data_IF_311898308479
#
_entry.id   IF_311898308479
#
_cell.length_a   1.000
_cell.length_b   1.000
_cell.length_c   1.000
_cell.angle_alpha   90.00
_cell.angle_beta   90.00
_cell.angle_gamma   90.00
#
_symmetry.space_group_name_H-M   'P 1'
#
loop_
_entity.id
_entity.type
_entity.pdbx_description
1 polymer ?
#
# COMPACT_ATOMS: atom_id res chain seq x y z
N UNK A 1 -24.90 44.85 -58.12
CA UNK A 1 -24.35 45.85 -57.11
C UNK A 1 -25.19 45.74 -56.16
N UNK A 2 -24.56 44.75 -55.13
CA UNK A 2 -25.30 43.83 -54.14
C UNK A 2 -24.68 42.99 -52.91
N UNK A 3 -23.18 43.75 -52.74
CA UNK A 3 -22.49 42.79 -52.05
C UNK A 3 -21.77 43.60 -50.53
N UNK A 4 -22.07 44.86 -50.76
CA UNK A 4 -21.46 45.98 -49.80
C UNK A 4 -22.56 45.79 -48.74
N UNK A 5 -23.17 45.42 -48.54
CA UNK A 5 -24.99 45.68 -47.70
C UNK A 5 -24.68 44.59 -46.26
N UNK A 6 -24.45 43.56 -46.84
CA UNK A 6 -24.43 42.28 -45.97
C UNK A 6 -23.64 41.79 -44.44
N UNK A 7 -22.41 42.64 -45.01
CA UNK A 7 -21.08 42.86 -44.06
C UNK A 7 -21.38 43.85 -43.30
N UNK A 8 -22.06 45.18 -43.54
CA UNK A 8 -22.21 46.28 -42.74
C UNK A 8 -23.15 46.25 -41.60
N UNK A 9 -24.29 44.34 -42.12
CA UNK A 9 -25.70 44.37 -41.14
C UNK A 9 -24.28 43.59 -39.90
N UNK A 10 -23.92 43.04 -40.14
CA UNK A 10 -23.00 41.79 -39.16
C UNK A 10 -22.11 42.67 -37.98
N UNK A 11 -21.27 43.78 -39.26
CA UNK A 11 -20.69 44.77 -37.89
C UNK A 11 -21.09 45.51 -37.27
N UNK A 12 -22.93 46.09 -37.46
CA UNK A 12 -23.33 46.40 -36.68
C UNK A 12 -23.79 46.39 -35.12
N UNK A 13 -24.54 44.63 -35.77
CA UNK A 13 -24.50 43.53 -34.80
C UNK A 13 -23.44 43.22 -33.89
N UNK A 14 -22.61 43.58 -34.33
CA UNK A 14 -21.31 43.21 -33.06
C UNK A 14 -21.18 44.47 -32.15
N UNK A 15 -21.36 45.59 -32.57
CA UNK A 15 -21.10 46.44 -32.06
C UNK A 15 -22.21 47.44 -31.15
N UNK A 16 -23.66 46.90 -31.43
CA UNK A 16 -24.83 47.00 -30.80
C UNK A 16 -25.53 46.56 -29.56
N UNK A 17 -24.31 45.01 -29.02
CA UNK A 17 -24.43 44.56 -27.48
C UNK A 17 -23.09 44.45 -26.98
N UNK A 18 -22.45 44.90 -27.36
CA UNK A 18 -21.20 45.06 -26.16
C UNK A 18 -21.06 46.15 -25.31
N UNK A 19 -22.28 46.54 -24.68
CA UNK A 19 -21.90 47.35 -23.39
C UNK A 19 -20.66 47.27 -22.40
N UNK A 20 -20.48 47.96 -21.45
CA UNK A 20 -19.42 47.63 -20.73
C UNK A 20 -19.42 46.44 -19.56
N UNK A 21 -20.71 46.27 -19.25
CA UNK A 21 -21.58 44.86 -18.43
C UNK A 21 -20.86 43.77 -19.16
N UNK A 22 -21.40 43.72 -20.42
CA UNK A 22 -21.13 42.28 -21.09
C UNK A 22 -19.50 41.85 -20.63
N UNK A 23 -18.49 43.15 -21.29
CA UNK A 23 -17.24 42.46 -21.09
C UNK A 23 -16.77 42.50 -20.17
N UNK A 24 -17.37 42.85 -18.91
CA UNK A 24 -16.62 42.99 -17.81
C UNK A 24 -17.06 41.10 -17.09
N UNK A 25 -18.44 40.97 -17.50
CA UNK A 25 -18.67 39.41 -17.67
C UNK A 25 -18.00 38.56 -18.04
N UNK A 26 -17.35 39.14 -19.61
CA UNK A 26 -16.50 38.00 -20.05
C UNK A 26 -15.33 38.14 -19.34
N UNK A 27 -15.02 39.29 -18.69
CA UNK A 27 -13.39 38.97 -17.85
C UNK A 27 -13.84 38.03 -16.76
N UNK A 28 -14.67 38.33 -16.25
CA UNK A 28 -15.18 37.39 -14.94
C UNK A 28 -15.15 35.97 -14.81
N UNK A 29 -15.80 35.66 -16.23
CA UNK A 29 -15.29 34.45 -17.04
C UNK A 29 -14.76 33.72 -17.09
N UNK A 30 -13.22 34.41 -17.81
CA UNK A 30 -12.04 34.07 -17.90
C UNK A 30 -11.32 34.13 -16.57
N UNK A 31 -11.55 35.05 -15.97
CA UNK A 31 -10.68 35.11 -14.80
C UNK A 31 -11.41 33.67 -13.66
N UNK A 32 -12.12 32.86 -13.51
CA UNK A 32 -12.92 32.01 -13.09
C UNK A 32 -12.38 30.74 -13.84
N UNK A 33 -12.57 30.87 -15.08
CA UNK A 33 -11.80 29.48 -15.87
C UNK A 33 -10.36 29.46 -15.78
N UNK A 34 -10.16 30.35 -15.65
CA UNK A 34 -8.20 30.35 -15.55
C UNK A 34 -7.84 29.99 -14.09
N UNK A 35 -8.93 30.38 -13.03
CA UNK A 35 -8.60 30.16 -11.35
C UNK A 35 -9.08 28.18 -11.64
N UNK A 36 -10.12 27.78 -12.21
CA UNK A 36 -10.60 26.45 -12.60
C UNK A 36 -9.22 25.82 -12.98
N UNK A 37 -8.47 26.61 -13.99
CA UNK A 37 -7.25 25.61 -14.88
C UNK A 37 -6.39 25.57 -14.27
N UNK A 38 -5.66 26.53 -13.21
CA UNK A 38 -4.92 26.20 -12.61
C UNK A 38 -5.28 25.57 -10.92
N UNK A 39 -6.21 25.43 -10.54
CA UNK A 39 -6.58 24.40 -9.05
C UNK A 39 -6.69 22.90 -10.00
N UNK A 40 -7.17 22.99 -11.22
CA UNK A 40 -7.38 21.17 -11.78
C UNK A 40 -6.06 20.61 -12.59
N UNK A 41 -5.36 21.80 -12.60
CA UNK A 41 -3.46 21.52 -12.86
C UNK A 41 -2.83 21.18 -11.66
N UNK A 42 -2.73 22.06 -10.64
CA UNK A 42 -2.23 21.65 -9.06
C UNK A 42 -2.75 20.34 -8.77
N UNK A 43 -4.18 20.40 -8.43
CA UNK A 43 -4.64 19.33 -8.17
C UNK A 43 -4.15 18.10 -9.36
N UNK A 44 -4.09 18.11 -10.47
CA UNK A 44 -3.45 17.04 -11.22
C UNK A 44 -1.97 17.12 -11.14
N UNK A 45 -0.98 17.66 -10.49
CA UNK A 45 0.31 18.17 -10.43
C UNK A 45 0.15 17.38 -9.03
N UNK A 46 -0.22 17.54 -7.67
CA UNK A 46 -0.33 16.56 -6.08
C UNK A 46 -0.81 15.40 -6.71
N UNK A 47 -1.60 15.00 -7.51
CA UNK A 47 -1.76 13.90 -7.85
C UNK A 47 -0.51 13.02 -8.72
N UNK A 48 -0.17 13.85 -9.52
CA UNK A 48 1.36 13.57 -9.83
C UNK A 48 2.70 13.18 -9.08
N UNK A 49 2.16 14.02 -8.65
CA UNK A 49 3.12 13.60 -7.26
C UNK A 49 3.43 12.65 -5.86
N UNK A 50 2.23 12.91 -5.92
CA UNK A 50 1.32 12.35 -4.47
C UNK A 50 1.75 10.46 -5.55
N UNK A 51 1.61 10.42 -6.56
CA UNK A 51 1.89 9.13 -7.51
C UNK A 51 3.08 8.91 -7.14
N UNK A 52 3.99 9.91 -7.79
CA UNK A 52 5.52 9.87 -8.07
C UNK A 52 6.02 9.50 -6.71
N UNK A 53 5.53 10.32 -5.42
CA UNK A 53 6.56 10.17 -4.49
C UNK A 53 5.87 8.69 -3.88
N UNK A 54 4.85 7.88 -4.17
CA UNK A 54 4.23 6.27 -3.58
C UNK A 54 4.95 5.61 -4.71
N UNK A 55 5.37 6.44 -6.13
CA UNK A 55 6.48 5.39 -6.73
C UNK A 55 7.66 5.34 -6.65
N UNK A 56 8.08 6.49 -6.29
CA UNK A 56 9.88 6.77 -6.42
C UNK A 56 10.60 6.73 -4.87
N UNK A 57 9.38 6.45 -3.15
CA UNK A 57 10.08 5.95 -2.46
C UNK A 57 10.36 4.37 -2.72
N UNK A 58 10.54 3.79 -3.90
CA UNK A 58 11.02 2.68 -4.26
C UNK A 58 11.97 3.04 -5.17
N UNK A 59 13.38 3.19 -4.56
CA UNK A 59 14.42 3.11 -5.25
C UNK A 59 14.02 1.74 -6.24
N UNK A 60 14.72 1.88 -7.29
CA UNK A 60 15.10 0.90 -8.36
C UNK A 60 15.59 -0.88 -8.04
N UNK A 61 15.67 -1.22 -6.81
CA UNK A 61 15.33 -2.50 -6.60
C UNK A 61 14.35 -2.64 -5.96
N UNK A 62 13.43 -3.82 -6.93
CA UNK A 62 12.22 -4.62 -6.97
C UNK A 62 11.73 -4.57 -5.39
N UNK A 63 11.98 -3.97 -4.18
CA UNK A 63 11.35 -4.31 -2.75
C UNK A 63 10.52 -4.97 -2.77
N UNK A 64 10.64 -6.49 -2.70
CA UNK A 64 9.40 -7.63 -2.38
C UNK A 64 8.39 -7.25 -1.38
N UNK A 65 7.52 -7.44 -1.51
CA UNK A 65 6.32 -7.15 -0.17
C UNK A 65 6.97 -7.72 0.56
N UNK A 66 7.70 -8.81 1.35
CA UNK A 66 8.13 -9.54 1.99
C UNK A 66 9.71 -9.09 2.77
N UNK A 67 10.09 -8.49 1.70
CA UNK A 67 11.95 -7.11 2.40
C UNK A 67 11.85 -6.31 3.17
N UNK A 68 10.39 -6.10 3.01
CA UNK A 68 10.14 -4.47 3.96
C UNK A 68 10.33 -4.84 5.22
N UNK A 69 10.63 -3.82 6.12
CA UNK A 69 10.36 -3.53 7.36
C UNK A 69 8.93 -4.04 8.00
N UNK A 70 8.22 -3.52 7.68
CA UNK A 70 7.04 -4.20 7.88
C UNK A 70 6.54 -5.34 8.05
N UNK A 71 7.13 -6.31 6.51
CA UNK A 71 7.20 -7.57 7.11
C UNK A 71 7.77 -8.78 7.65
N UNK A 72 9.24 -7.56 8.10
CA UNK A 72 9.94 -8.44 9.13
C UNK A 72 9.20 -8.22 10.49
N UNK A 73 8.58 -6.72 10.91
CA UNK A 73 8.09 -6.69 12.15
C UNK A 73 6.87 -7.75 12.39
N UNK A 74 6.13 -7.91 11.29
CA UNK A 74 4.73 -8.88 11.27
C UNK A 74 5.72 -9.96 11.55
N UNK A 75 6.49 -10.88 10.77
CA UNK A 75 7.18 -12.21 10.93
C UNK A 75 7.44 -12.10 12.37
N UNK A 76 8.04 -11.31 13.00
CA UNK A 76 8.91 -11.68 14.67
C UNK A 76 7.63 -11.81 15.45
N UNK A 77 6.36 -10.73 15.22
CA UNK A 77 5.17 -10.70 15.97
C UNK A 77 4.43 -11.91 16.26
N UNK A 78 4.53 -12.37 14.87
CA UNK A 78 3.65 -13.40 14.47
C UNK A 78 4.38 -14.77 15.40
N UNK A 79 5.45 -14.74 14.79
CA UNK A 79 6.17 -16.13 15.13
C UNK A 79 6.58 -16.19 17.25
N UNK A 80 6.49 -15.00 17.65
CA UNK A 80 6.71 -15.07 19.00
C UNK A 80 5.53 -15.28 19.60
N UNK A 81 3.93 -14.89 18.85
CA UNK A 81 3.01 -15.81 19.17
C UNK A 81 2.76 -16.96 19.16
N UNK A 82 2.92 -17.40 17.85
CA UNK A 82 3.02 -18.75 17.77
C UNK A 82 3.49 -19.62 18.37
N UNK A 83 4.67 -19.10 19.19
CA UNK A 83 5.53 -19.88 19.69
C UNK A 83 4.91 -20.56 20.82
N UNK A 84 4.45 -19.69 21.60
CA UNK A 84 3.81 -19.87 23.08
C UNK A 84 2.40 -20.33 23.56
N UNK A 85 1.59 -19.97 21.73
CA UNK A 85 0.59 -20.11 22.46
C UNK A 85 0.00 -21.58 22.19
N UNK A 86 -1.04 -21.83 23.05
CA UNK A 86 -1.87 -23.25 22.87
C UNK A 86 -2.54 -23.25 22.44
N UNK A 87 -2.77 -22.89 21.06
CA UNK A 87 -3.71 -23.40 19.89
C UNK A 87 -4.26 -21.87 19.53
N UNK A 88 -4.69 -21.98 19.01
CA UNK A 88 -5.87 -21.14 18.04
C UNK A 88 -6.14 -19.94 18.81
N UNK A 89 -5.83 -18.37 18.52
CA UNK A 89 -6.19 -17.04 19.03
C UNK A 89 -6.75 -16.54 18.10
N UNK A 90 -8.17 -15.72 18.81
CA UNK A 90 -8.74 -15.21 17.24
C UNK A 90 -7.70 -14.34 17.24
N UNK A 91 -6.87 -13.23 17.38
CA UNK A 91 -5.71 -12.48 16.78
C UNK A 91 -5.12 -12.77 15.47
N UNK A 92 -5.02 -14.62 15.81
CA UNK A 92 -4.05 -14.94 15.32
C UNK A 92 -4.64 -15.35 14.02
N UNK A 93 -6.35 -15.97 14.15
CA UNK A 93 -6.67 -15.95 12.88
C UNK A 93 -6.68 -15.16 11.85
N UNK A 94 -7.15 -13.53 12.64
CA UNK A 94 -7.06 -12.78 11.12
C UNK A 94 -6.13 -12.77 10.48
N UNK A 95 -4.40 -13.06 10.83
CA UNK A 95 -3.16 -12.84 10.38
C UNK A 95 -3.15 -14.09 9.49
N UNK A 96 -3.93 -14.94 9.38
CA UNK A 96 -4.11 -16.38 8.40
C UNK A 96 -4.50 -16.03 7.62
N UNK A 97 -4.22 -16.17 5.96
CA UNK A 97 -4.55 -16.55 4.63
C UNK A 97 -6.08 -17.39 5.06
N UNK A 98 -7.22 -17.06 4.23
CA UNK A 98 -8.52 -18.45 4.36
C UNK A 98 -8.21 -19.42 4.31
N UNK A 99 -6.84 -19.85 2.95
CA UNK A 99 -7.19 -20.88 2.60
C UNK A 99 -6.13 -21.70 3.68
N UNK A 100 -5.73 -21.52 4.81
CA UNK A 100 -4.98 -22.33 5.84
C UNK A 100 -5.78 -22.94 6.62
N UNK A 101 -6.01 -24.26 6.99
CA UNK A 101 -7.13 -24.76 7.86
C UNK A 101 -6.12 -24.88 8.99
N UNK A 102 -7.20 -23.98 10.17
CA UNK A 102 -6.51 -24.00 11.17
C UNK A 102 -5.84 -24.98 12.33
N UNK A 103 -6.85 -26.26 12.32
CA UNK A 103 -6.57 -27.56 12.72
C UNK A 103 -4.97 -28.32 12.64
N UNK A 104 -4.63 -27.88 10.84
CA UNK A 104 -3.90 -28.61 10.35
C UNK A 104 -2.41 -27.99 11.28
N UNK A 105 -2.37 -26.60 11.87
CA UNK A 105 -1.41 -25.69 12.39
C UNK A 105 -0.59 -26.71 13.37
N UNK A 106 0.63 -26.70 13.33
CA UNK A 106 1.41 -27.06 14.61
C UNK A 106 1.67 -25.92 15.67
N UNK A 107 1.47 -26.50 17.05
CA UNK A 107 1.60 -25.79 17.93
C UNK A 107 3.20 -26.10 18.60
N UNK A 108 4.20 -25.20 18.53
CA UNK A 108 5.01 -25.34 19.36
C UNK A 108 5.35 -25.50 21.17
N UNK A 109 4.12 -24.81 21.39
CA UNK A 109 4.09 -24.73 22.69
C UNK A 109 5.44 -24.82 23.72
N UNK A 110 6.45 -23.49 23.65
CA UNK A 110 7.66 -22.95 23.95
C UNK A 110 7.25 -22.50 25.84
N UNK A 111 7.71 -22.84 26.32
CA UNK A 111 7.37 -22.01 27.85
C UNK A 111 7.83 -20.49 27.96
N UNK A 112 9.01 -20.03 26.74
CA UNK A 112 9.12 -18.67 27.27
C UNK A 112 10.13 -18.33 25.63
N UNK A 113 9.87 -16.98 25.48
CA UNK A 113 10.79 -16.77 23.67
C UNK A 113 11.42 -15.47 24.23
N UNK A 114 13.07 -15.64 24.27
CA UNK A 114 13.68 -14.98 24.93
C UNK A 114 14.17 -13.62 23.37
N UNK A 115 14.38 -14.32 22.52
CA UNK A 115 14.51 -13.33 21.19
C UNK A 115 13.91 -13.97 20.06
N UNK A 116 13.55 -13.37 19.19
CA UNK A 116 13.48 -13.87 17.53
C UNK A 116 14.11 -12.77 16.52
N UNK A 117 14.62 -13.13 15.97
CA UNK A 117 15.52 -11.89 15.29
C UNK A 117 14.91 -13.05 13.06
N UNK A 118 14.92 -11.89 12.68
CA UNK A 118 14.91 -12.27 10.75
C UNK A 118 16.36 -12.95 10.43
N UNK A 119 16.87 -13.86 9.73
CA UNK A 119 17.99 -14.39 9.25
C UNK A 119 17.58 -14.33 7.80
N UNK A 120 17.42 -14.59 6.94
CA UNK A 120 16.71 -14.61 5.54
C UNK A 120 15.55 -14.32 5.37
N UNK A 121 15.43 -13.32 4.07
CA UNK A 121 14.32 -13.43 3.45
C UNK A 121 14.39 -13.85 2.10
N UNK A 122 13.29 -14.50 1.92
CA UNK A 122 13.31 -15.05 0.36
C UNK A 122 12.05 -15.08 -0.58
N UNK A 123 12.35 -14.07 -1.39
CA UNK A 123 11.02 -13.63 -2.22
C UNK A 123 10.69 -14.92 -3.09
N UNK A 124 8.85 -14.87 -3.75
CA UNK A 124 8.68 -16.18 -4.60
C UNK A 124 8.34 -15.39 -5.53
N UNK A 125 7.63 -14.22 -5.04
CA UNK A 125 6.44 -12.71 -6.00
C UNK A 125 7.04 -11.97 -5.07
N UNK A 126 6.04 -10.75 -6.43
CA UNK A 126 6.16 -9.70 -5.75
C UNK A 126 5.20 -9.19 -4.49
N UNK A 127 4.39 -10.06 -3.56
CA UNK A 127 3.40 -10.55 -2.91
C UNK A 127 3.60 -11.08 -1.98
N UNK A 128 4.35 -12.45 -2.11
CA UNK A 128 4.75 -13.48 -1.70
C UNK A 128 6.10 -13.97 -1.31
N UNK A 129 6.51 -14.44 0.03
CA UNK A 129 7.63 -14.56 -0.04
C UNK A 129 7.81 -15.52 1.55
N UNK A 130 9.00 -16.37 1.89
CA UNK A 130 9.41 -16.98 3.38
C UNK A 130 10.30 -16.19 3.72
N UNK A 131 9.56 -16.18 5.02
CA UNK A 131 10.67 -15.34 6.14
C UNK A 131 11.25 -16.26 6.88
N UNK A 132 12.66 -16.30 6.85
CA UNK A 132 13.46 -17.37 8.18
C UNK A 132 13.62 -16.63 9.27
N UNK A 133 13.06 -16.90 10.44
CA UNK A 133 13.37 -16.40 12.16
C UNK A 133 14.31 -17.47 12.48
N UNK A 134 14.91 -16.70 13.03
CA UNK A 134 16.25 -17.49 14.42
C UNK A 134 15.18 -17.18 16.17
N UNK A 135 14.97 -18.03 16.44
CA UNK A 135 14.33 -18.23 17.67
C UNK A 135 14.93 -18.80 18.75
N UNK A 136 15.04 -17.92 19.93
CA UNK A 136 16.05 -18.43 20.98
C UNK A 136 14.72 -18.33 22.19
N UNK A 137 14.56 -19.60 22.61
CA UNK A 137 13.45 -20.06 23.39
C UNK A 137 14.01 -20.88 24.46
N UNK A 138 13.05 -21.20 25.68
CA UNK A 138 13.02 -21.93 26.81
C UNK A 138 11.87 -23.14 26.58
N UNK A 139 12.99 -24.18 26.38
CA UNK A 139 11.55 -25.47 26.93
C UNK A 139 11.91 -26.02 27.48
N UNK A 140 11.27 -26.63 28.79
CA UNK A 140 11.51 -27.71 29.63
C UNK A 140 12.73 -27.41 30.87
N UNK A 141 12.55 -25.59 31.03
CA UNK A 141 13.70 -24.76 31.48
C UNK A 141 15.25 -25.13 30.83
N UNK A 142 15.31 -25.79 29.95
CA UNK A 142 16.62 -25.67 28.84
C UNK A 142 16.17 -24.31 27.46
N UNK A 143 17.89 -23.61 27.36
CA UNK A 143 17.53 -22.78 26.25
C UNK A 143 17.67 -23.39 24.91
N UNK A 144 17.05 -23.13 23.87
CA UNK A 144 16.81 -23.89 22.52
C UNK A 144 17.07 -22.83 21.64
N UNK A 145 17.52 -22.94 20.50
CA UNK A 145 17.44 -22.27 19.22
C UNK A 145 16.63 -23.05 18.09
N UNK A 146 15.21 -21.92 17.83
CA UNK A 146 14.82 -22.76 16.75
C UNK A 146 14.86 -21.92 15.61
N UNK A 147 15.04 -22.57 13.97
CA UNK A 147 14.99 -21.63 12.86
C UNK A 147 13.40 -21.85 12.40
N UNK A 148 12.85 -21.00 11.93
CA UNK A 148 11.47 -21.04 12.21
C UNK A 148 11.08 -20.48 10.15
N UNK A 149 10.07 -21.15 9.47
CA UNK A 149 10.21 -20.79 8.11
C UNK A 149 8.43 -20.89 8.14
N UNK A 150 8.63 -19.08 7.70
CA UNK A 150 7.36 -18.65 8.03
C UNK A 150 6.91 -17.92 6.58
N UNK A 151 5.89 -18.57 5.70
CA UNK A 151 5.89 -17.91 4.19
C UNK A 151 4.15 -16.76 4.89
N UNK A 152 4.84 -15.78 3.96
CA UNK A 152 3.90 -14.72 4.05
C UNK A 152 3.13 -14.50 2.79
N UNK A 153 2.47 -13.57 2.98
CA UNK A 153 1.66 -12.89 1.65
C UNK A 153 1.24 -11.60 1.94
N UNK A 154 1.53 -10.58 1.25
CA UNK A 154 1.26 -9.07 1.47
C UNK A 154 -0.30 -9.18 0.85
N UNK A 155 -1.29 -8.60 1.11
CA UNK A 155 -2.66 -8.40 -0.05
C UNK A 155 -2.97 -6.63 0.04
N UNK A 156 -2.20 -6.08 -1.14
CA UNK A 156 -2.32 -4.59 -1.11
C UNK A 156 -3.90 -4.10 -1.15
N UNK A 157 -5.04 -4.64 -1.55
CA UNK A 157 -6.64 -4.34 -0.60
C UNK A 157 -6.72 -3.84 0.32
N UNK A 158 -6.24 -4.42 1.26
CA UNK A 158 -6.10 -4.68 2.51
C UNK A 158 -5.18 -3.77 3.42
N UNK A 159 -3.92 -3.48 2.50
CA UNK A 159 -2.24 -3.00 3.18
C UNK A 159 -2.11 -3.79 4.25
N UNK A 160 -2.40 -5.19 3.91
CA UNK A 160 -1.73 -6.28 5.65
C UNK A 160 -0.87 -7.00 4.48
N UNK A 161 -0.31 -7.49 5.67
CA UNK A 161 0.96 -9.12 5.79
C UNK A 161 0.12 -10.25 6.48
N UNK A 162 -0.31 -11.45 5.58
CA UNK A 162 -0.67 -12.31 6.20
C UNK A 162 0.23 -13.48 6.47
N UNK A 163 -0.33 -14.85 6.91
CA UNK A 163 0.85 -16.03 6.91
C UNK A 163 0.15 -16.77 5.87
N UNK A 164 0.52 -17.22 4.66
CA UNK A 164 0.17 -17.73 3.38
C UNK A 164 0.35 -18.87 3.58
N UNK A 165 1.19 -20.27 4.35
CA UNK A 165 1.60 -21.35 4.71
C UNK A 165 1.10 -21.65 5.80
N UNK A 166 1.56 -23.26 6.20
CA UNK A 166 2.33 -23.87 7.54
C UNK A 166 3.32 -23.22 7.65
N UNK A 167 3.67 -22.42 8.95
CA UNK A 167 4.67 -21.99 10.04
C UNK A 167 5.62 -23.67 9.69
N UNK A 168 6.89 -23.73 9.69
CA UNK A 168 8.00 -24.70 10.37
C UNK A 168 8.65 -24.57 11.32
N UNK A 169 8.83 -24.89 12.07
CA UNK A 169 10.34 -24.84 12.90
C UNK A 169 11.15 -25.83 12.77
N UNK A 170 12.70 -26.23 13.31
CA UNK A 170 13.79 -26.97 13.26
C UNK A 170 14.87 -26.62 14.39
N UNK A 171 14.63 -27.61 15.37
CA UNK A 171 16.08 -27.21 16.12
C UNK A 171 17.13 -27.62 15.68
#
# INVERSE_FOLDING_TARGET
MEDKNKISLLKKWRKQRQGPAWLRAIQVIGVAATLVLIYSGATGLIRLNSSYIENTFIPSQKIHAAATPEAKAFAVMFSREWLVADGMQSRMHEQLTSDIATEKLTWPRVERVEQVWVRKTTAQSQYTGDIELEASVVVNGAMKRYVIHLPIRYTPEHKLYQVSGYPEYKE
#
